data_IF_544502899581
#
_entry.id   IF_544502899581
#
_cell.length_a   1.000
_cell.length_b   1.000
_cell.length_c   1.000
_cell.angle_alpha   90.00
_cell.angle_beta   90.00
_cell.angle_gamma   90.00
#
_symmetry.space_group_name_H-M   'P 1'
#
loop_
_entity.id
_entity.type
_entity.pdbx_description
1 polymer ?
#
# COMPACT_ATOMS: atom_id res chain seq x y z
N UNK A 1 2.04 -12.81 6.17
CA UNK A 1 1.89 -11.27 5.13
C UNK A 1 0.88 -9.84 5.88
N UNK A 2 1.89 -9.56 7.18
CA UNK A 2 1.25 -9.21 8.12
C UNK A 2 1.60 -7.68 8.75
N UNK A 3 2.27 -6.93 7.93
CA UNK A 3 2.48 -5.33 8.66
C UNK A 3 2.48 -4.21 6.98
N UNK A 4 2.49 -4.61 5.50
CA UNK A 4 2.27 -3.67 4.77
C UNK A 4 1.10 -3.18 4.72
N UNK A 5 -0.11 -3.78 5.30
CA UNK A 5 -1.27 -3.05 5.04
C UNK A 5 -1.59 -2.49 6.79
N UNK A 6 -1.18 -2.55 7.86
CA UNK A 6 -0.98 -1.63 9.21
C UNK A 6 0.02 -0.63 8.75
N UNK A 7 0.82 -0.32 8.10
CA UNK A 7 1.18 0.92 8.28
C UNK A 7 0.51 1.97 7.53
N UNK A 8 -1.04 1.24 6.55
CA UNK A 8 -1.96 2.24 6.09
C UNK A 8 -3.18 2.26 6.94
N UNK A 9 -3.35 1.30 8.37
CA UNK A 9 -4.63 1.13 8.91
C UNK A 9 -4.16 1.31 10.13
N UNK A 10 -3.29 1.98 10.68
CA UNK A 10 -3.27 2.23 12.24
C UNK A 10 -4.26 3.49 12.35
N UNK A 11 -5.18 3.62 12.42
CA UNK A 11 -6.09 4.30 12.56
C UNK A 11 -7.12 3.82 13.33
N UNK A 12 -7.25 4.78 14.95
CA UNK A 12 -8.04 4.40 15.14
C UNK A 12 -8.72 3.29 16.05
N UNK A 13 -8.36 2.61 17.19
CA UNK A 13 -8.95 2.77 18.43
C UNK A 13 -10.74 2.21 18.01
N UNK A 14 -10.97 1.22 18.11
CA UNK A 14 -12.33 1.05 18.83
C UNK A 14 -12.96 1.87 19.65
N UNK A 15 -13.13 3.26 20.00
CA UNK A 15 -13.98 3.48 20.77
C UNK A 15 -15.25 2.83 20.70
N UNK A 16 -15.72 1.87 21.67
CA UNK A 16 -16.78 1.13 22.35
C UNK A 16 -17.77 2.16 22.10
N UNK A 17 -18.98 2.08 21.20
CA UNK A 17 -19.95 3.01 21.05
C UNK A 17 -20.62 1.99 22.09
N UNK A 18 -20.81 3.21 22.83
CA UNK A 18 -21.66 2.50 24.33
C UNK A 18 -22.88 2.41 23.68
N UNK A 19 -23.70 0.87 24.32
CA UNK A 19 -25.37 0.63 23.63
C UNK A 19 -26.21 1.23 24.48
N UNK A 20 -27.19 1.89 23.61
CA UNK A 20 -28.10 2.10 24.64
C UNK A 20 -29.00 1.89 25.24
N UNK A 21 -28.75 2.03 26.54
CA UNK A 21 -28.56 1.28 28.04
C UNK A 21 -29.68 2.66 28.91
N UNK A 22 -30.99 2.37 28.60
CA UNK A 22 -31.91 2.48 30.15
C UNK A 22 -32.01 4.25 30.51
N UNK A 23 -33.18 4.65 30.40
CA UNK A 23 -33.13 5.99 30.85
C UNK A 23 -33.88 6.28 32.46
N UNK A 24 -32.78 6.35 33.26
CA UNK A 24 -33.52 6.11 34.45
C UNK A 24 -33.56 7.76 34.90
N UNK A 25 -34.67 7.96 35.24
CA UNK A 25 -35.59 9.54 35.81
C UNK A 25 -34.84 9.87 37.09
N UNK A 26 -34.23 11.35 36.82
CA UNK A 26 -32.82 11.91 37.74
C UNK A 26 -33.98 13.13 38.34
N UNK A 27 -34.45 13.30 39.45
CA UNK A 27 -35.23 13.88 40.23
C UNK A 27 -34.39 15.56 40.73
N UNK A 28 -35.14 16.28 40.18
CA UNK A 28 -34.22 17.52 40.50
C UNK A 28 -34.20 17.97 42.49
N UNK A 29 -33.12 18.65 42.47
CA UNK A 29 -33.38 19.70 43.60
C UNK A 29 -32.23 20.83 43.34
N UNK A 30 -32.25 22.14 43.22
CA UNK A 30 -32.59 23.33 43.61
C UNK A 30 -30.81 23.75 44.29
N UNK A 31 -31.02 24.45 42.95
CA UNK A 31 -29.25 25.76 43.72
C UNK A 31 -30.35 26.53 44.65
N UNK A 32 -29.90 27.41 45.51
CA UNK A 32 -28.24 27.95 45.41
C UNK A 32 -27.49 28.21 46.92
N UNK A 33 -26.36 28.53 46.14
CA UNK A 33 -25.37 29.42 46.88
C UNK A 33 -24.09 29.43 46.09
N UNK A 34 -23.60 30.96 45.98
CA UNK A 34 -22.33 32.10 45.63
C UNK A 34 -21.30 32.12 46.37
N UNK A 35 -20.18 31.16 46.33
CA UNK A 35 -18.95 31.46 47.01
C UNK A 35 -17.69 31.44 46.00
N UNK A 36 -16.78 32.14 46.37
CA UNK A 36 -15.66 32.07 45.59
C UNK A 36 -14.60 30.87 45.60
N UNK A 37 -14.19 30.44 44.61
CA UNK A 37 -12.99 29.24 44.79
C UNK A 37 -11.70 30.03 45.33
N UNK A 38 -11.35 29.46 46.98
CA UNK A 38 -9.95 29.57 47.22
C UNK A 38 -8.90 28.15 46.70
N UNK A 39 -8.13 28.28 46.89
CA UNK A 39 -7.33 28.02 46.23
C UNK A 39 -7.17 26.28 46.95
N UNK A 40 -6.96 25.30 46.49
CA UNK A 40 -7.36 24.22 46.52
C UNK A 40 -6.04 23.48 45.89
N UNK A 41 -4.52 23.10 46.68
CA UNK A 41 -3.91 22.26 46.50
C UNK A 41 -4.03 20.75 46.50
N UNK A 42 -4.09 20.00 45.31
CA UNK A 42 -4.48 18.75 44.50
C UNK A 42 -3.28 17.91 44.74
N UNK A 43 -3.11 17.15 45.94
CA UNK A 43 -1.71 16.63 45.92
C UNK A 43 -2.47 14.92 45.01
N UNK A 44 -1.64 14.71 43.64
CA UNK A 44 -2.16 13.83 43.18
C UNK A 44 -1.08 12.84 43.40
N UNK A 45 -0.99 11.94 44.05
CA UNK A 45 -0.54 10.53 44.23
C UNK A 45 -0.34 10.21 43.20
N UNK A 46 0.79 9.88 42.73
CA UNK A 46 1.21 9.28 41.49
C UNK A 46 1.59 7.97 42.13
N UNK A 47 1.10 6.93 42.08
CA UNK A 47 1.01 5.15 41.46
C UNK A 47 1.68 5.09 40.37
N UNK A 48 3.17 5.24 39.91
CA UNK A 48 3.92 4.71 39.31
C UNK A 48 3.81 3.40 39.20
N UNK A 49 4.05 2.48 38.36
CA UNK A 49 4.09 0.94 38.23
C UNK A 49 4.13 0.61 37.11
N UNK A 50 5.09 0.72 36.23
CA UNK A 50 5.40 -0.08 34.85
C UNK A 50 7.07 0.59 34.30
N UNK A 51 7.65 0.78 35.20
CA UNK A 51 9.43 0.78 34.80
C UNK A 51 9.92 0.10 33.86
N UNK A 52 9.41 -0.99 32.51
CA UNK A 52 9.76 -1.23 31.36
C UNK A 52 9.22 -0.98 30.18
N UNK A 53 9.53 0.21 29.79
CA UNK A 53 10.38 0.58 28.41
C UNK A 53 10.09 2.01 28.22
N UNK A 54 11.27 2.88 29.24
CA UNK A 54 11.75 4.37 29.16
C UNK A 54 13.31 3.83 28.90
N UNK A 55 13.96 3.51 28.03
CA UNK A 55 15.40 3.43 27.32
C UNK A 55 15.62 3.41 25.83
N UNK A 56 15.23 4.26 25.20
CA UNK A 56 16.12 4.76 23.94
C UNK A 56 15.50 5.65 23.43
N UNK A 57 15.77 7.17 23.74
CA UNK A 57 15.82 8.35 23.39
C UNK A 57 16.05 9.48 24.62
N UNK A 58 17.94 9.57 24.08
CA UNK A 58 18.72 10.35 24.46
C UNK A 58 20.36 10.06 24.22
N UNK A 59 20.47 10.33 22.53
CA UNK A 59 21.85 10.95 22.68
C UNK A 59 22.37 10.50 21.16
N UNK A 60 22.39 11.75 20.42
CA UNK A 60 22.92 12.14 19.17
C UNK A 60 22.42 13.89 18.87
N UNK A 61 23.65 14.44 19.84
CA UNK A 61 24.12 15.69 19.75
C UNK A 61 25.40 15.70 19.49
N UNK A 62 26.20 15.65 18.67
CA UNK A 62 27.56 16.21 18.77
C UNK A 62 28.44 15.19 18.19
N UNK A 63 28.62 14.96 16.92
CA UNK A 63 30.00 14.70 16.59
C UNK A 63 30.21 15.51 15.11
N UNK A 64 30.74 16.49 14.90
CA UNK A 64 31.24 17.32 14.05
C UNK A 64 32.60 17.05 14.23
N UNK A 65 33.60 15.98 13.39
CA UNK A 65 34.94 16.04 13.11
C UNK A 65 34.95 16.15 11.71
N UNK A 66 35.65 17.37 11.32
CA UNK A 66 36.39 17.13 10.07
C UNK A 66 37.82 16.31 10.10
N UNK A 67 37.36 15.79 8.47
CA UNK A 67 38.48 14.64 7.92
C UNK A 67 38.79 15.39 6.61
N UNK A 68 40.20 15.88 6.71
CA UNK A 68 40.47 16.22 5.19
C UNK A 68 40.86 15.79 4.44
N UNK A 69 40.21 16.26 2.77
CA UNK A 69 40.71 15.82 1.44
C UNK A 69 41.65 15.18 1.42
N UNK A 70 41.91 13.91 0.62
CA UNK A 70 42.77 13.49 -0.66
C UNK A 70 42.10 13.07 -1.44
N UNK A 71 42.50 13.09 -2.93
CA UNK A 71 42.06 12.80 -3.91
C UNK A 71 42.46 11.69 -4.33
N UNK A 72 41.75 10.28 -4.31
CA UNK A 72 42.55 9.27 -4.96
C UNK A 72 41.86 9.43 -5.88
N UNK A 73 42.64 9.03 -7.60
CA UNK A 73 42.35 8.98 -8.35
C UNK A 73 42.86 7.38 -8.99
N UNK A 74 42.13 6.48 -9.16
CA UNK A 74 42.63 5.51 -10.01
C UNK A 74 41.00 3.93 -9.97
N UNK A 75 40.73 3.79 -11.03
CA UNK A 75 40.14 2.37 -11.09
C UNK A 75 39.31 2.13 -12.36
N UNK A 76 40.00 2.69 -14.09
CA UNK A 76 39.26 1.96 -14.82
C UNK A 76 39.51 0.52 -15.40
N UNK A 77 38.47 -0.49 -15.56
CA UNK A 77 38.75 -1.69 -15.72
C UNK A 77 37.99 -2.87 -15.48
N UNK A 78 36.78 -3.47 -16.82
CA UNK A 78 35.90 -4.06 -16.65
C UNK A 78 35.48 -4.17 -17.90
N UNK A 79 35.92 -4.77 -19.06
CA UNK A 79 35.13 -5.13 -19.87
C UNK A 79 34.82 -6.50 -19.87
N UNK A 80 33.28 -6.83 -19.85
CA UNK A 80 32.84 -8.18 -19.71
C UNK A 80 32.31 -8.47 -20.96
N UNK A 81 32.40 -9.72 -21.60
CA UNK A 81 32.25 -10.06 -22.81
C UNK A 81 31.53 -11.13 -22.70
N UNK A 82 30.32 -11.66 -23.25
CA UNK A 82 30.00 -12.90 -23.32
C UNK A 82 28.34 -13.06 -23.75
N UNK A 83 27.88 -13.25 -24.59
CA UNK A 83 26.37 -13.36 -25.34
C UNK A 83 25.77 -13.51 -26.53
N UNK A 84 26.42 -14.27 -27.33
CA UNK A 84 25.70 -14.59 -28.68
C UNK A 84 25.13 -15.14 -29.23
N UNK A 85 23.85 -14.77 -29.72
CA UNK A 85 22.40 -15.29 -30.28
C UNK A 85 21.98 -14.17 -31.41
N UNK A 86 22.47 -15.06 -32.75
CA UNK A 86 22.09 -14.31 -33.56
C UNK A 86 20.63 -14.31 -34.10
N UNK A 87 20.28 -12.94 -35.09
CA UNK A 87 19.47 -13.18 -36.10
C UNK A 87 19.50 -11.87 -36.95
N UNK A 88 19.95 -12.40 -38.35
CA UNK A 88 19.89 -12.03 -39.70
C UNK A 88 18.66 -11.20 -40.15
N UNK A 89 19.06 -10.25 -40.84
CA UNK A 89 18.22 -9.63 -41.71
C UNK A 89 17.38 -8.39 -41.78
N UNK A 90 17.95 -7.18 -42.53
CA UNK A 90 17.01 -6.70 -42.60
C UNK A 90 17.86 -4.96 -43.02
N UNK A 91 18.46 -5.18 -44.43
CA UNK A 91 18.82 -4.01 -45.20
C UNK A 91 18.58 -2.90 -46.15
N UNK A 92 18.55 -1.83 -46.00
CA UNK A 92 17.84 -0.64 -46.84
C UNK A 92 17.21 -0.22 -46.26
N UNK A 93 17.14 1.55 -46.29
CA UNK A 93 18.42 2.41 -47.39
C UNK A 93 18.72 3.77 -47.27
N UNK A 94 19.31 4.34 -47.68
CA UNK A 94 19.46 5.40 -47.73
C UNK A 94 18.75 6.78 -48.34
N UNK A 95 18.44 7.56 -47.70
CA UNK A 95 17.51 8.42 -48.40
C UNK A 95 17.50 9.82 -47.79
N UNK A 96 18.44 10.65 -48.43
CA UNK A 96 18.28 12.29 -48.08
C UNK A 96 17.44 13.23 -48.54
N UNK A 97 17.12 14.10 -48.36
CA UNK A 97 16.42 15.18 -48.04
C UNK A 97 15.07 15.35 -48.88
N UNK A 98 14.36 16.53 -47.68
CA UNK A 98 13.37 16.70 -48.77
C UNK A 98 12.23 17.81 -47.90
N UNK A 99 12.40 18.72 -47.74
CA UNK A 99 11.39 20.05 -47.33
C UNK A 99 9.36 19.44 -48.06
N UNK A 100 8.73 19.38 -47.62
CA UNK A 100 7.24 19.03 -48.12
C UNK A 100 6.37 18.77 -47.00
N UNK A 101 5.47 19.76 -46.62
CA UNK A 101 4.30 18.99 -45.88
C UNK A 101 3.18 18.08 -47.06
N UNK A 102 2.40 17.47 -46.22
CA UNK A 102 1.10 16.30 -46.80
C UNK A 102 0.86 15.88 -45.88
N UNK A 103 -0.39 15.97 -45.88
CA UNK A 103 -1.26 15.06 -44.96
C UNK A 103 -1.42 13.63 -45.19
N UNK A 104 -2.19 12.69 -44.18
CA UNK A 104 -2.32 11.67 -44.63
C UNK A 104 -1.50 10.83 -44.68
N UNK A 105 -1.81 8.99 -43.50
CA UNK A 105 -0.92 7.81 -44.39
C UNK A 105 -1.62 7.18 -42.46
N UNK A 106 -2.55 6.52 -42.79
CA UNK A 106 -3.06 5.46 -42.13
C UNK A 106 -2.00 4.62 -41.51
N UNK A 107 -1.00 4.04 -40.50
CA UNK A 107 -0.48 3.16 -40.11
C UNK A 107 -0.69 1.90 -39.58
N UNK A 108 -0.98 1.18 -40.39
CA UNK A 108 -0.51 -0.52 -40.23
C UNK A 108 -0.98 -0.94 -38.65
N UNK A 109 -1.67 -1.69 -38.78
CA UNK A 109 -1.78 -3.15 -37.47
C UNK A 109 -0.08 -3.90 -37.50
N UNK A 110 -0.01 -3.72 -36.73
CA UNK A 110 1.50 -4.44 -35.77
C UNK A 110 0.84 -5.80 -35.49
N UNK A 111 1.98 -6.84 -35.69
CA UNK A 111 1.19 -8.47 -35.25
C UNK A 111 1.09 -9.14 -34.21
N UNK A 112 0.43 -9.47 -34.41
CA UNK A 112 -0.08 -10.53 -32.99
C UNK A 112 1.03 -11.66 -32.75
N UNK A 113 2.01 -11.13 -31.74
CA UNK A 113 3.26 -12.10 -31.46
C UNK A 113 2.74 -13.24 -30.70
N UNK A 114 3.14 -14.72 -31.33
CA UNK A 114 3.53 -16.26 -30.62
C UNK A 114 2.86 -16.44 -29.55
N UNK A 115 1.30 -17.22 -29.15
CA UNK A 115 1.41 -17.64 -27.89
C UNK A 115 2.05 -18.90 -28.26
N UNK A 116 3.19 -19.01 -26.97
CA UNK A 116 3.85 -20.15 -26.69
C UNK A 116 3.06 -21.04 -25.68
N UNK A 117 2.94 -21.78 -26.43
CA UNK A 117 2.45 -23.68 -25.63
C UNK A 117 3.32 -24.17 -24.84
N UNK A 118 2.90 -23.64 -23.38
CA UNK A 118 3.71 -23.92 -22.47
C UNK A 118 3.08 -25.28 -22.02
N UNK A 119 2.86 -26.42 -22.21
CA UNK A 119 2.45 -27.90 -21.30
C UNK A 119 3.21 -27.95 -20.14
N UNK A 120 2.41 -27.90 -19.30
CA UNK A 120 2.80 -28.09 -17.78
C UNK A 120 1.53 -28.63 -16.92
N UNK A 121 1.49 -30.09 -16.65
CA UNK A 121 0.85 -31.16 -16.00
C UNK A 121 0.06 -30.18 -15.37
N UNK A 122 -1.30 -30.72 -15.85
CA UNK A 122 -2.74 -30.83 -15.35
C UNK A 122 -2.76 -31.78 -14.19
N UNK A 123 -2.22 -32.01 -13.28
CA UNK A 123 -2.83 -32.66 -11.87
C UNK A 123 -3.96 -32.46 -12.39
N UNK A 124 -5.25 -33.95 -12.57
CA UNK A 124 -6.25 -34.26 -12.39
C UNK A 124 -6.11 -34.86 -11.24
N UNK A 125 -7.05 -34.20 -9.74
CA UNK A 125 -7.89 -34.75 -9.18
C UNK A 125 -9.17 -34.98 -8.91
N UNK A 126 -9.25 -36.34 -9.54
CA UNK A 126 -10.73 -36.86 -9.75
C UNK A 126 -11.49 -36.83 -8.72
N UNK A 127 -12.64 -36.31 -8.34
CA UNK A 127 -12.92 -36.45 -7.41
C UNK A 127 -14.61 -35.73 -7.77
N UNK A 128 -15.17 -36.39 -8.03
CA UNK A 128 -17.32 -36.54 -8.55
C UNK A 128 -18.17 -36.15 -7.18
N UNK A 129 -18.58 -34.68 -7.18
CA UNK A 129 -19.86 -35.07 -6.59
C UNK A 129 -21.03 -33.72 -7.56
N UNK A 130 -21.93 -34.43 -7.75
CA UNK A 130 -22.57 -33.87 -8.18
C UNK A 130 -23.42 -32.93 -7.55
N UNK A 131 -23.30 -31.85 -7.73
CA UNK A 131 -23.34 -30.22 -6.70
C UNK A 131 -23.08 -29.58 -8.21
N UNK A 132 -23.81 -28.39 -8.47
CA UNK A 132 -23.35 -27.99 -9.80
C UNK A 132 -22.72 -26.44 -8.61
N UNK A 133 -21.59 -26.40 -8.83
CA UNK A 133 -20.33 -26.18 -7.94
C UNK A 133 -20.11 -24.90 -9.50
N UNK A 134 -20.40 -23.38 -9.18
CA UNK A 134 -19.87 -22.18 -9.85
C UNK A 134 -18.81 -22.76 -10.20
N UNK A 135 -18.80 -22.52 -11.60
CA UNK A 135 -17.27 -22.35 -12.48
C UNK A 135 -16.58 -20.85 -12.20
N UNK A 136 -15.70 -21.45 -10.77
CA UNK A 136 -14.98 -20.43 -10.13
C UNK A 136 -14.02 -20.32 -11.29
N UNK A 137 -13.83 -19.41 -11.80
CA UNK A 137 -12.84 -18.67 -12.76
C UNK A 137 -11.55 -18.97 -11.98
N UNK A 138 -10.76 -18.90 -10.99
CA UNK A 138 -9.59 -18.44 -10.41
C UNK A 138 -9.42 -19.99 -9.37
N UNK A 139 -8.56 -20.94 -9.01
CA UNK A 139 -8.53 -21.65 -8.41
C UNK A 139 -7.52 -21.06 -7.40
N UNK A 140 -8.19 -21.48 -5.86
CA UNK A 140 -8.01 -21.64 -4.43
C UNK A 140 -6.57 -22.25 -4.54
N UNK A 141 -5.40 -21.35 -3.23
CA UNK A 141 -4.11 -21.90 -3.43
C UNK A 141 -4.29 -22.84 -2.04
N UNK A 142 -5.41 -23.16 -1.75
CA UNK A 142 -5.38 -24.15 -1.09
C UNK A 142 -5.07 -23.95 0.80
N UNK A 143 -5.14 -22.74 1.10
CA UNK A 143 -5.18 -21.80 2.25
C UNK A 143 -6.71 -21.77 2.37
N UNK A 144 -7.22 -21.43 3.72
CA UNK A 144 -8.78 -21.06 4.20
C UNK A 144 -9.01 -19.69 3.63
N UNK A 145 -7.69 -18.53 3.61
CA UNK A 145 -7.90 -17.29 3.39
C UNK A 145 -8.15 -17.47 1.73
N UNK A 146 -7.49 -18.29 0.97
CA UNK A 146 -7.49 -17.87 -0.76
C UNK A 146 -8.58 -18.35 -1.07
N UNK A 147 -8.56 -19.45 -0.72
CA UNK A 147 -10.46 -20.35 -0.33
C UNK A 147 -11.56 -19.45 -0.43
N UNK A 148 -11.47 -18.73 0.49
CA UNK A 148 -12.21 -17.72 1.27
C UNK A 148 -12.18 -16.60 -0.12
N UNK A 149 -11.24 -16.06 -0.49
CA UNK A 149 -11.38 -14.78 -1.65
C UNK A 149 -11.83 -15.48 -2.96
N UNK A 150 -11.49 -16.73 -3.50
CA UNK A 150 -11.59 -17.17 -4.34
C UNK A 150 -13.17 -17.77 -4.45
N UNK A 151 -13.71 -17.84 -3.35
CA UNK A 151 -15.86 -17.55 -2.82
C UNK A 151 -16.38 -16.43 -2.63
N UNK A 152 -15.61 -15.43 -2.09
CA UNK A 152 -16.54 -14.06 -1.63
C UNK A 152 -15.89 -13.17 -2.20
N UNK A 153 -14.54 -12.98 -2.84
CA UNK A 153 -13.99 -11.82 -3.19
C UNK A 153 -13.46 -12.01 -4.57
N UNK A 154 -14.50 -12.63 -5.60
CA UNK A 154 -14.21 -13.25 -6.94
C UNK A 154 -13.88 -12.24 -7.63
N UNK A 155 -14.23 -11.39 -7.78
CA UNK A 155 -14.15 -10.04 -8.89
C UNK A 155 -12.21 -9.84 -8.60
N UNK A 156 -12.00 -9.00 -7.24
CA UNK A 156 -10.62 -8.98 -6.88
C UNK A 156 -9.69 -9.74 -7.20
N UNK A 157 -10.10 -11.00 -6.57
CA UNK A 157 -8.99 -12.07 -6.29
C UNK A 157 -8.64 -12.44 -7.89
N UNK A 158 -9.65 -12.60 -9.02
CA UNK A 158 -9.40 -12.94 -10.28
C UNK A 158 -8.88 -11.88 -11.05
N UNK A 159 -9.38 -10.73 -10.60
CA UNK A 159 -8.60 -9.51 -11.44
C UNK A 159 -7.12 -9.37 -10.81
N UNK A 160 -6.54 -9.81 -9.56
CA UNK A 160 -5.51 -9.77 -9.14
C UNK A 160 -4.78 -11.37 -9.92
N UNK A 161 -5.21 -12.54 -9.59
CA UNK A 161 -5.02 -13.71 -10.70
C UNK A 161 -4.32 -13.78 -12.37
N UNK A 162 -5.10 -12.56 -12.66
CA UNK A 162 -5.25 -12.33 -14.38
C UNK A 162 -3.75 -11.10 -14.27
N UNK A 163 -3.64 -10.55 -13.76
CA UNK A 163 -2.33 -8.95 -14.00
C UNK A 163 -0.99 -9.82 -13.70
N UNK A 164 -0.30 -10.18 -14.57
CA UNK A 164 0.97 -10.47 -14.17
C UNK A 164 1.59 -10.15 -13.08
N UNK A 165 1.54 -8.54 -13.09
CA UNK A 165 2.08 -8.19 -12.29
C UNK A 165 1.74 -7.90 -10.26
N UNK A 166 0.04 -8.34 -10.42
CA UNK A 166 -0.35 -8.72 -8.98
C UNK A 166 -0.27 -9.88 -8.40
N UNK A 167 -0.13 -11.04 -9.74
CA UNK A 167 0.29 -11.97 -8.98
C UNK A 167 1.49 -12.40 -8.62
N UNK A 168 2.47 -11.45 -9.38
CA UNK A 168 4.29 -11.81 -9.26
C UNK A 168 4.37 -10.66 -7.68
N UNK A 169 3.50 -9.83 -7.58
CA UNK A 169 3.36 -9.06 -5.86
C UNK A 169 2.53 -9.86 -5.06
N UNK A 170 1.71 -10.63 -4.56
CA UNK A 170 1.41 -11.49 -3.89
C UNK A 170 2.72 -13.07 -3.73
N UNK A 171 3.22 -13.40 -4.97
CA UNK A 171 4.10 -14.44 -4.78
C UNK A 171 5.67 -13.88 -3.57
N UNK A 172 5.52 -12.49 -4.68
CA UNK A 172 6.89 -11.97 -3.54
C UNK A 172 6.62 -11.65 -2.35
N UNK A 173 5.91 -11.27 -1.92
CA UNK A 173 4.80 -10.56 -0.28
C UNK A 173 5.07 -11.86 0.38
N UNK A 174 4.98 -13.66 -0.50
CA UNK A 174 4.51 -14.45 0.19
C UNK A 174 6.07 -14.87 0.52
N UNK A 175 6.86 -14.58 0.15
CA UNK A 175 8.65 -15.18 0.19
C UNK A 175 9.13 -14.23 1.66
N UNK A 176 7.81 -13.01 2.07
CA UNK A 176 9.14 -12.29 2.95
C UNK A 176 8.99 -12.95 4.46
N UNK A 177 9.33 -12.50 5.58
CA UNK A 177 9.49 -12.80 6.34
C UNK A 177 8.35 -11.88 7.32
N UNK A 178 7.46 -12.36 8.04
CA UNK A 178 6.35 -11.69 9.11
C UNK A 178 7.60 -10.56 9.26
N UNK A 179 6.72 -9.46 9.14
CA UNK A 179 7.91 -7.93 10.07
C UNK A 179 8.83 -7.90 8.85
N UNK A 180 8.97 -7.94 8.03
CA UNK A 180 10.14 -7.69 7.44
C UNK A 180 9.97 -6.76 5.67
N UNK A 181 9.63 -5.39 6.72
CA UNK A 181 9.13 -4.22 6.15
C UNK A 181 10.52 -3.72 4.83
N UNK A 182 11.62 -4.02 4.94
CA UNK A 182 12.15 -4.01 3.62
C UNK A 182 11.92 -4.93 2.62
N UNK A 183 11.79 -6.26 2.91
CA UNK A 183 11.13 -7.02 1.80
C UNK A 183 10.13 -6.47 0.87
N UNK A 184 8.69 -6.35 2.09
CA UNK A 184 7.63 -5.79 1.56
C UNK A 184 7.67 -4.65 0.75
N UNK A 185 8.61 -3.60 1.54
CA UNK A 185 8.82 -2.45 0.14
C UNK A 185 9.49 -2.55 -1.17
N UNK A 186 10.53 -3.91 -0.67
CA UNK A 186 11.69 -4.08 -1.89
C UNK A 186 10.35 -4.96 -3.18
N UNK A 187 9.63 -5.45 -2.93
CA UNK A 187 8.19 -6.37 -3.42
C UNK A 187 7.58 -5.17 -4.02
N UNK A 188 6.82 -4.17 -3.43
CA UNK A 188 6.37 -2.58 -3.85
C UNK A 188 6.94 -2.77 -4.91
N UNK A 189 8.16 -1.61 -5.18
CA UNK A 189 9.15 -1.09 -5.73
C UNK A 189 9.00 -1.98 -6.74
N UNK A 190 9.36 -3.33 -7.03
CA UNK A 190 9.74 -4.17 -7.79
C UNK A 190 8.33 -4.54 -9.22
N UNK A 191 7.37 -4.35 -8.30
CA UNK A 191 5.92 -5.01 -8.35
C UNK A 191 4.68 -3.63 -8.58
N UNK A 192 5.32 -2.33 -9.31
CA UNK A 192 4.44 -1.31 -9.09
C UNK A 192 2.90 -1.05 -9.66
N UNK A 193 2.84 -2.00 -10.54
CA UNK A 193 1.32 -1.74 -11.26
C UNK A 193 0.65 -2.78 -10.75
N UNK A 194 0.94 -4.17 -10.24
CA UNK A 194 0.31 -4.88 -8.82
C UNK A 194 -0.26 -4.36 -7.96
N UNK A 195 0.14 -2.96 -7.28
CA UNK A 195 -0.21 -2.66 -6.00
C UNK A 195 -1.76 -2.91 -5.52
N UNK A 196 -2.09 -1.58 -6.53
CA UNK A 196 -3.61 -1.24 -6.07
C UNK A 196 -4.60 -2.59 -6.08
N UNK A 197 -4.07 -3.18 -7.07
CA UNK A 197 -4.81 -4.83 -7.21
C UNK A 197 -5.10 -5.30 -5.81
N UNK A 198 -3.37 -5.34 -5.29
CA UNK A 198 -3.19 -6.64 -3.75
C UNK A 198 -4.10 -5.87 -2.99
N UNK A 199 -4.11 -4.49 -2.39
CA UNK A 199 -4.56 -4.25 -1.34
C UNK A 199 -6.43 -4.05 -1.71
N UNK A 200 -7.03 -3.72 -2.90
CA UNK A 200 -8.11 -4.11 -3.44
C UNK A 200 -8.98 -5.52 -2.83
N UNK A 201 -8.03 -6.30 -3.43
CA UNK A 201 -8.31 -7.88 -2.58
C UNK A 201 -7.88 -7.65 -1.38
N UNK A 202 -6.94 -7.39 -0.59
CA UNK A 202 -6.89 -7.43 0.63
C UNK A 202 -8.05 -6.78 1.67
N UNK A 203 -8.87 -5.87 0.99
CA UNK A 203 -9.97 -5.13 1.60
C UNK A 203 -11.24 -6.04 1.50
N UNK A 204 -11.17 -6.55 0.13
CA UNK A 204 -12.54 -8.04 0.07
C UNK A 204 -12.14 -8.52 1.49
N UNK A 205 -11.16 -9.31 1.63
CA UNK A 205 -10.56 -10.62 2.60
C UNK A 205 -10.91 -9.77 4.10
N UNK A 206 -10.55 -8.75 4.53
CA UNK A 206 -10.89 -8.01 5.82
C UNK A 206 -12.41 -8.14 5.86
N UNK A 207 -13.28 -7.53 5.01
CA UNK A 207 -14.52 -7.47 4.96
C UNK A 207 -15.27 -9.24 4.96
N UNK A 208 -14.92 -9.93 3.59
CA UNK A 208 -15.84 -11.06 4.10
C UNK A 208 -15.18 -12.35 4.33
N UNK A 209 -13.67 -12.06 4.55
CA UNK A 209 -13.14 -13.29 4.65
C UNK A 209 -12.36 -13.27 6.25
N UNK A 210 -12.23 -11.81 7.02
CA UNK A 210 -11.47 -11.42 8.30
C UNK A 210 -11.41 -13.44 9.33
N UNK A 211 -12.17 -14.15 9.29
CA UNK A 211 -12.22 -15.58 9.89
C UNK A 211 -10.85 -15.98 9.33
N UNK A 212 -10.95 -16.23 8.03
CA UNK A 212 -9.68 -16.61 7.62
C UNK A 212 -8.60 -15.85 6.58
N UNK A 213 -8.64 -14.85 6.95
CA UNK A 213 -7.81 -13.97 6.72
C UNK A 213 -7.92 -12.67 7.78
N UNK A 214 -7.23 -13.09 9.23
CA UNK A 214 -7.32 -12.66 10.22
C UNK A 214 -6.27 -11.05 10.34
N UNK A 215 -5.47 -11.19 9.00
CA UNK A 215 -4.17 -10.23 8.95
C UNK A 215 -4.28 -9.01 7.92
N UNK A 216 -5.79 -9.11 7.78
CA UNK A 216 -6.39 -7.91 6.51
C UNK A 216 -6.84 -6.84 7.32
N UNK A 217 -6.76 -5.66 6.95
CA UNK A 217 -6.91 -4.52 7.47
C UNK A 217 -8.49 -3.99 6.06
N UNK A 218 -9.75 -3.78 6.81
CA UNK A 218 -10.66 -3.26 6.44
C UNK A 218 -10.41 -1.94 5.66
N UNK A 219 -10.02 -1.61 4.30
CA UNK A 219 -10.20 -0.39 3.52
C UNK A 219 -11.69 0.43 4.04
N UNK A 220 -11.07 1.91 4.34
CA UNK A 220 -11.60 3.11 3.99
C UNK A 220 -12.44 2.62 2.70
N UNK A 221 -13.88 3.47 2.53
CA UNK A 221 -14.69 3.98 1.34
C UNK A 221 -12.89 5.06 0.66
N UNK A 222 -13.04 5.83 1.14
CA UNK A 222 -11.51 7.18 0.53
C UNK A 222 -10.49 5.77 0.18
N UNK A 223 -10.39 5.10 0.62
CA UNK A 223 -8.62 4.49 0.34
C UNK A 223 -9.41 3.40 -0.57
N UNK A 224 -10.20 2.55 -0.62
CA UNK A 224 -10.52 1.89 -2.10
C UNK A 224 -11.35 2.58 -2.53
N UNK A 225 -11.44 3.59 -2.97
CA UNK A 225 -11.86 5.38 -4.01
C UNK A 225 -10.44 5.24 -4.82
N UNK A 226 -9.32 5.50 -4.05
CA UNK A 226 -7.88 6.03 -4.67
C UNK A 226 -7.45 5.16 -4.95
N UNK A 227 -7.83 3.77 -4.54
CA UNK A 227 -7.44 2.25 -5.26
C UNK A 227 -7.31 2.23 -6.44
N UNK A 228 -9.01 2.66 -6.85
CA UNK A 228 -9.10 2.29 -7.85
C UNK A 228 -9.25 3.35 -8.85
N UNK A 229 -9.43 4.39 -8.42
CA UNK A 229 -9.31 5.68 -9.65
C UNK A 229 -8.46 6.17 -9.50
N UNK A 230 -7.65 6.39 -8.88
CA UNK A 230 -5.80 6.81 -8.71
C UNK A 230 -5.35 5.77 -8.82
N UNK A 231 -5.11 4.31 -9.21
CA UNK A 231 -4.36 3.81 -9.25
C UNK A 231 -3.01 3.60 -9.35
N UNK A 232 -2.53 5.07 -10.45
CA UNK A 232 -1.48 5.41 -10.85
C UNK A 232 -0.78 6.19 -10.54
N UNK A 233 -1.09 6.49 -9.31
CA UNK A 233 -0.57 7.65 -8.56
C UNK A 233 -0.31 6.94 -7.53
N UNK A 234 -1.49 5.94 -6.96
CA UNK A 234 -1.44 5.25 -5.91
C UNK A 234 -0.37 3.84 -5.63
N UNK A 235 -0.07 4.01 -6.95
CA UNK A 235 1.13 2.75 -6.98
C UNK A 235 2.53 2.93 -7.40
N UNK A 236 2.64 4.63 -7.77
CA UNK A 236 3.78 5.18 -7.72
C UNK A 236 4.49 5.71 -5.88
N UNK A 237 3.30 6.19 -6.07
CA UNK A 237 3.42 6.79 -4.38
C UNK A 237 3.88 5.38 -2.93
N UNK A 238 3.35 4.30 -3.39
CA UNK A 238 3.47 3.18 -2.32
C UNK A 238 4.67 2.28 -2.75
N UNK A 239 5.13 2.83 -3.86
CA UNK A 239 6.10 2.01 -4.50
C UNK A 239 7.77 2.79 -4.05
N UNK A 240 6.91 3.76 -3.54
CA UNK A 240 8.28 4.94 -2.78
C UNK A 240 8.56 5.12 -1.77
N UNK A 241 9.54 3.76 -0.95
CA UNK A 241 9.48 4.99 0.99
C UNK A 241 9.01 5.88 1.73
N UNK A 242 9.41 7.12 0.91
CA UNK A 242 9.23 8.23 1.31
C UNK A 242 8.09 9.45 1.48
N UNK A 243 7.27 8.49 0.27
CA UNK A 243 5.93 8.61 0.09
C UNK A 243 5.02 7.91 1.01
N UNK A 244 5.24 6.26 1.11
CA UNK A 244 4.27 5.88 1.79
C UNK A 244 4.58 6.41 3.29
N UNK A 245 5.72 6.56 3.47
CA UNK A 245 6.06 7.32 5.26
C UNK A 245 4.76 8.59 5.09
N UNK A 246 5.30 9.42 4.38
CA UNK A 246 4.33 10.72 4.05
C UNK A 246 2.28 10.30 4.41
N UNK A 247 2.73 9.32 3.46
CA UNK A 247 1.15 9.15 3.64
C UNK A 247 0.28 8.26 5.37
N UNK A 248 1.32 7.37 5.77
CA UNK A 248 1.36 6.84 6.97
C UNK A 248 1.03 8.26 7.81
N UNK A 249 2.02 9.19 8.02
CA UNK A 249 1.80 10.57 8.46
C UNK A 249 0.74 11.08 8.56
N UNK A 250 0.45 11.71 7.51
CA UNK A 250 -1.04 12.12 6.70
C UNK A 250 -1.73 11.21 7.77
N UNK A 251 -2.36 9.83 7.84
CA UNK A 251 -3.38 9.58 8.22
C UNK A 251 -3.59 9.91 9.58
N UNK A 252 -2.12 9.15 10.16
CA UNK A 252 -2.02 9.55 11.68
C UNK A 252 -2.79 10.89 12.19
N UNK A 253 -2.15 12.11 11.43
CA UNK A 253 -2.71 13.21 11.65
C UNK A 253 -3.81 14.04 11.62
N UNK A 254 -4.64 12.79 11.13
CA UNK A 254 -5.95 13.66 10.74
C UNK A 254 -6.65 13.36 12.53
N UNK A 255 -6.18 12.71 13.51
CA UNK A 255 -6.44 12.37 14.95
C UNK A 255 -5.73 13.94 15.77
N UNK A 256 -4.79 14.89 15.30
CA UNK A 256 -4.20 15.50 15.61
C UNK A 256 -4.61 17.32 15.39
N UNK A 257 -4.97 17.18 14.06
CA UNK A 257 -5.51 18.95 13.86
C UNK A 257 -4.02 19.20 12.93
N UNK A 258 -4.41 20.43 12.23
CA UNK A 258 -3.78 21.51 11.04
C UNK A 258 -2.19 21.34 11.59
N UNK A 259 -1.54 21.31 12.59
CA UNK A 259 0.03 21.58 12.83
C UNK A 259 0.45 20.33 12.50
N UNK A 260 0.45 19.66 12.34
CA UNK A 260 0.51 17.62 12.37
C UNK A 260 1.17 17.55 10.59
N UNK A 261 0.50 18.10 10.26
CA UNK A 261 0.68 18.40 8.56
C UNK A 261 1.94 18.87 8.39
N UNK A 262 2.18 20.02 9.00
CA UNK A 262 3.45 20.54 8.40
C UNK A 262 4.74 19.84 8.68
N UNK A 263 4.22 19.02 9.95
CA UNK A 263 5.69 18.07 10.56
C UNK A 263 5.84 17.00 9.65
N UNK A 264 5.06 16.68 9.34
CA UNK A 264 5.21 15.53 7.81
C UNK A 264 5.84 15.99 6.89
N UNK A 265 5.15 16.72 6.32
CA UNK A 265 5.69 17.36 4.78
C UNK A 265 7.12 17.72 5.25
N UNK A 266 8.20 18.20 6.73
CA UNK A 266 8.94 18.64 6.85
C UNK A 266 9.84 17.44 7.09
N UNK A 267 9.51 16.14 7.87
CA UNK A 267 10.09 14.72 8.01
C UNK A 267 10.05 14.64 6.47
N UNK A 268 9.04 14.02 5.82
CA UNK A 268 9.14 13.26 4.52
C UNK A 268 9.21 13.89 3.31
N UNK A 269 9.92 15.05 3.27
CA UNK A 269 10.08 16.27 2.24
C UNK A 269 10.12 15.60 0.93
N UNK A 270 10.92 14.46 0.43
CA UNK A 270 11.13 13.49 -0.62
C UNK A 270 10.00 12.99 -1.06
N UNK A 271 9.05 12.30 -0.19
CA UNK A 271 8.03 12.19 -0.64
C UNK A 271 6.29 13.01 -0.55
N UNK A 272 6.39 14.73 -0.43
CA UNK A 272 5.73 15.33 -0.76
C UNK A 272 5.29 15.63 -2.27
N UNK A 273 6.05 15.02 -2.92
CA UNK A 273 5.53 15.64 -4.49
C UNK A 273 4.61 14.34 -4.90
N UNK A 274 5.11 12.92 -4.58
CA UNK A 274 4.52 12.03 -5.14
C UNK A 274 2.84 11.62 -4.04
N UNK A 275 2.94 12.06 -3.46
CA UNK A 275 2.34 12.15 -2.61
C UNK A 275 0.63 13.31 -2.65
N UNK A 276 1.38 14.52 -3.14
CA UNK A 276 0.47 15.37 -3.80
C UNK A 276 -0.11 14.88 -4.96
N UNK A 277 0.16 14.23 -5.79
CA UNK A 277 -0.18 13.53 -6.88
C UNK A 277 -1.51 12.79 -6.43
N UNK A 278 -1.25 11.86 -5.40
CA UNK A 278 -2.27 11.10 -4.58
C UNK A 278 -3.35 11.87 -4.69
N UNK A 279 -3.01 13.06 -3.39
CA UNK A 279 -4.21 13.86 -2.84
C UNK A 279 -4.95 14.82 -4.02
N UNK A 280 -3.95 15.26 -5.30
CA UNK A 280 -4.96 15.92 -6.37
C UNK A 280 -5.47 15.23 -7.33
N UNK A 281 -5.14 14.01 -7.48
CA UNK A 281 -6.53 12.71 -8.16
C UNK A 281 -7.52 12.59 -6.76
N UNK A 282 -7.15 12.40 -5.85
CA UNK A 282 -8.40 11.87 -4.76
C UNK A 282 -9.25 13.27 -4.50
N UNK A 283 -8.89 14.52 -4.24
CA UNK A 283 -9.99 15.63 -4.73
C UNK A 283 -10.40 15.87 -6.15
N UNK A 284 -9.89 15.29 -6.84
CA UNK A 284 -10.84 15.02 -8.73
C UNK A 284 -11.82 14.19 -8.39
N UNK A 285 -11.72 13.04 -8.17
CA UNK A 285 -12.07 11.40 -8.25
C UNK A 285 -12.74 11.32 -7.24
N UNK A 286 -12.51 11.07 -6.20
CA UNK A 286 -12.71 10.31 -4.71
C UNK A 286 -14.08 11.61 -3.94
N UNK A 287 -13.31 12.67 -4.05
CA UNK A 287 -14.59 13.58 -3.34
C UNK A 287 -15.19 13.22 -1.61
N UNK A 288 -16.88 13.13 -2.21
CA UNK A 288 -17.28 13.23 -0.78
C UNK A 288 -17.11 11.19 0.07
N UNK A 289 -16.55 10.71 -1.02
CA UNK A 289 -15.40 9.37 -0.49
C UNK A 289 -14.60 9.70 0.53
N UNK A 290 -13.79 10.98 0.81
CA UNK A 290 -13.12 10.92 1.05
C UNK A 290 -12.82 12.50 2.67
N UNK A 291 -14.78 12.40 2.54
CA UNK A 291 -14.76 13.96 3.62
C UNK A 291 -15.17 13.30 4.64
#
# INVERSE_FOLDING_TARGET
>A
MNVAIQLWIDDSDHGEVPRPGTVASVRAPSSPHLEPPAAFAVASTMAFSSWKTCAAAALLAAACSSTDGSPGTGGSGGAGSGGSGGGTGGSGGAGMGGSGGGAGGSGGAGGSGGAGAGAGASSATAGGGAGGEAVYDCASLGDPCTTCLALRCQESYCACQRSAECAALGNCLLGCAAEDVACEQACLTAHRAGISGIFLEGGCASERCSAQCPSRDALSPCASCRLTGCAAEMNACVAEPSCRAMLACVDACRADGDGCLEVCSAMHADGVQAAGAVFACEEARCGADCE
#
